data_IF_179045017848
#
_entry.id   IF_179045017848
#
_cell.length_a   1.000
_cell.length_b   1.000
_cell.length_c   1.000
_cell.angle_alpha   90.00
_cell.angle_beta   90.00
_cell.angle_gamma   90.00
#
_symmetry.space_group_name_H-M   'P 1'
#
loop_
_entity.id
_entity.type
_entity.pdbx_description
1 polymer ?
#
# COMPACT_ATOMS: atom_id res chain seq x y z
N UNK A 1 -18.59 -22.15 69.07
CA UNK A 1 -17.60 -21.80 67.91
C UNK A 1 -18.55 -21.73 66.33
N UNK A 2 -18.41 -20.48 65.86
CA UNK A 2 -17.74 -19.44 65.64
C UNK A 2 -18.60 -18.52 64.46
N UNK A 3 -19.15 -17.44 65.17
CA UNK A 3 -19.67 -16.04 64.75
C UNK A 3 -18.86 -15.51 63.56
N UNK A 4 -19.30 -15.26 62.68
CA UNK A 4 -18.57 -14.37 61.35
C UNK A 4 -19.34 -13.55 61.42
N UNK A 5 -19.42 -11.70 61.22
CA UNK A 5 -20.03 -10.84 61.52
C UNK A 5 -20.17 -10.42 60.06
N UNK A 6 -21.41 -9.49 60.23
CA UNK A 6 -21.64 -8.09 58.73
C UNK A 6 -21.23 -6.88 59.21
N UNK A 7 -20.60 -6.87 58.18
CA UNK A 7 -20.23 -5.35 57.84
C UNK A 7 -20.14 -5.44 56.41
N UNK A 8 -20.79 -4.62 55.54
CA UNK A 8 -20.59 -3.64 55.35
C UNK A 8 -19.65 -2.71 54.15
N UNK A 9 -20.21 -2.20 53.23
CA UNK A 9 -19.95 -0.97 52.05
C UNK A 9 -18.09 -1.08 51.43
N UNK A 10 -17.62 -1.42 50.80
CA UNK A 10 -16.90 -0.43 49.73
C UNK A 10 -17.03 -0.99 48.78
N UNK A 11 -18.08 0.09 48.30
CA UNK A 11 -17.67 0.67 46.83
C UNK A 11 -16.38 0.83 46.09
N UNK A 12 -15.78 -0.25 45.74
CA UNK A 12 -14.53 -0.19 44.51
C UNK A 12 -15.20 0.18 43.15
N UNK A 13 -15.08 1.67 43.16
CA UNK A 13 -15.30 2.30 41.52
C UNK A 13 -14.40 1.58 40.81
N UNK A 14 -14.29 0.99 39.34
CA UNK A 14 -13.50 0.52 38.31
C UNK A 14 -13.88 2.41 37.65
N UNK A 15 -12.55 2.86 38.22
CA UNK A 15 -11.68 3.66 38.43
C UNK A 15 -11.47 3.92 36.37
N UNK A 16 -12.61 4.56 35.35
CA UNK A 16 -12.44 4.62 34.11
C UNK A 16 -11.07 5.10 33.66
N UNK A 17 -10.13 4.09 33.74
CA UNK A 17 -9.08 4.13 32.93
C UNK A 17 -9.55 4.73 31.56
N UNK A 18 -9.96 5.78 30.84
CA UNK A 18 -9.64 6.29 29.79
C UNK A 18 -9.19 5.44 28.82
N UNK A 19 -9.06 4.36 28.18
CA UNK A 19 -8.07 3.73 27.34
C UNK A 19 -7.95 4.69 26.50
N UNK A 20 -6.51 5.22 26.73
CA UNK A 20 -5.87 6.31 25.82
C UNK A 20 -6.03 6.00 24.32
N UNK A 21 -6.18 6.96 23.21
CA UNK A 21 -6.56 6.22 21.93
C UNK A 21 -5.45 5.95 21.62
N UNK A 22 -5.21 4.37 20.86
CA UNK A 22 -3.96 3.62 20.40
C UNK A 22 -3.74 4.91 19.26
N UNK A 23 -2.50 5.34 19.60
CA UNK A 23 -1.90 5.75 18.46
C UNK A 23 -1.10 5.03 17.68
N UNK A 24 -1.64 5.26 16.45
CA UNK A 24 -1.24 3.73 15.69
C UNK A 24 -1.64 4.58 14.03
N UNK A 25 -0.12 4.61 13.53
CA UNK A 25 0.62 5.05 12.26
C UNK A 25 0.19 3.83 11.32
N UNK A 26 -0.07 4.44 10.00
CA UNK A 26 -0.57 3.34 9.35
C UNK A 26 0.77 3.68 8.12
N UNK A 27 0.61 2.15 7.46
CA UNK A 27 1.78 2.44 5.90
C UNK A 27 0.87 3.31 5.13
N UNK A 28 1.36 3.61 3.81
CA UNK A 28 0.82 4.00 2.71
C UNK A 28 -0.08 3.11 1.88
N UNK A 29 -0.81 3.11 1.14
CA UNK A 29 -1.93 3.08 0.29
C UNK A 29 -0.91 1.83 -0.13
N UNK A 30 -1.05 0.55 -0.65
CA UNK A 30 -0.44 -0.86 -1.06
C UNK A 30 -1.87 -1.33 -1.76
N UNK A 31 -1.37 -2.06 -3.22
CA UNK A 31 -2.15 -3.46 -3.60
C UNK A 31 -1.42 -4.77 -3.26
N UNK A 32 -2.31 -5.80 -3.98
CA UNK A 32 -2.27 -7.10 -3.89
C UNK A 32 -0.67 -7.03 -4.87
N UNK A 33 0.92 -8.02 -4.16
CA UNK A 33 0.46 -8.77 -2.97
C UNK A 33 0.81 -8.42 -1.81
N UNK A 34 0.94 -6.83 -1.97
CA UNK A 34 1.41 -5.80 -0.49
C UNK A 34 0.36 -5.32 0.52
N UNK A 35 -1.28 -5.82 0.49
CA UNK A 35 -2.46 -5.74 0.86
C UNK A 35 -1.71 -5.98 1.99
N UNK A 36 -0.93 -7.17 2.52
CA UNK A 36 -0.61 -7.56 4.13
C UNK A 36 -0.20 -6.92 4.52
N UNK A 37 0.82 -6.02 4.11
CA UNK A 37 1.02 -4.64 4.41
C UNK A 37 0.94 -3.47 5.72
N UNK A 38 -0.31 -3.47 4.44
CA UNK A 38 -1.27 -2.15 4.84
C UNK A 38 -2.10 -2.75 6.03
N UNK A 39 -2.37 -4.22 6.02
CA UNK A 39 -3.38 -4.86 7.10
C UNK A 39 -2.65 -4.78 8.87
N UNK A 40 -1.74 -5.48 8.18
CA UNK A 40 -0.80 -6.04 9.75
C UNK A 40 -0.35 -4.52 10.05
N UNK A 41 0.64 -4.04 9.09
CA UNK A 41 1.97 -3.14 9.57
C UNK A 41 1.72 -2.14 10.63
N UNK A 42 2.42 -1.62 11.39
CA UNK A 42 2.09 -0.29 12.43
C UNK A 42 3.23 0.10 12.86
N UNK A 43 3.31 1.51 13.45
CA UNK A 43 3.81 1.77 14.18
C UNK A 43 2.91 2.88 15.58
N UNK A 44 3.20 1.79 16.51
CA UNK A 44 2.91 2.47 17.95
C UNK A 44 3.12 2.77 18.89
N UNK A 45 2.50 3.63 20.19
CA UNK A 45 3.13 3.68 21.03
C UNK A 45 2.37 2.91 22.28
N UNK A 46 3.37 1.60 22.70
CA UNK A 46 2.72 1.24 23.43
C UNK A 46 3.54 0.98 24.77
N UNK A 47 2.88 0.96 25.89
CA UNK A 47 3.95 0.84 27.13
C UNK A 47 5.36 1.73 27.66
N UNK A 48 5.21 2.51 26.70
CA UNK A 48 6.53 3.42 26.82
C UNK A 48 7.37 3.33 25.92
N UNK A 49 7.20 2.55 25.03
CA UNK A 49 7.96 1.93 23.51
C UNK A 49 7.59 2.27 22.31
N UNK A 50 8.19 2.60 21.34
CA UNK A 50 7.68 2.44 19.87
C UNK A 50 8.00 0.97 19.55
N UNK A 51 6.80 0.58 19.27
CA UNK A 51 6.51 -0.82 18.81
C UNK A 51 5.96 -0.78 17.10
N UNK A 52 7.12 -1.39 16.53
CA UNK A 52 7.19 -1.20 14.52
C UNK A 52 6.40 -3.09 14.62
N UNK A 53 5.43 -3.44 14.33
CA UNK A 53 4.79 -3.94 13.76
C UNK A 53 5.10 -4.62 12.14
N UNK A 54 5.23 -5.69 11.77
CA UNK A 54 5.69 -6.26 10.92
C UNK A 54 4.93 -6.36 9.85
N UNK A 55 5.09 -7.10 8.40
CA UNK A 55 3.94 -7.96 7.66
C UNK A 55 3.68 -9.26 8.60
N UNK A 56 4.13 -9.41 8.89
CA UNK A 56 4.13 -10.76 9.52
C UNK A 56 3.36 -10.75 10.88
N UNK A 57 3.49 -9.41 11.30
CA UNK A 57 2.77 -9.49 13.05
C UNK A 57 3.78 -9.54 13.48
N UNK A 58 5.22 -9.29 13.32
CA UNK A 58 6.40 -9.41 13.69
C UNK A 58 6.36 -8.12 14.89
N UNK A 59 6.64 -8.53 16.20
CA UNK A 59 7.00 -7.19 17.06
C UNK A 59 8.25 -6.52 17.08
N UNK A 60 8.58 -5.30 17.11
CA UNK A 60 10.07 -5.12 17.63
C UNK A 60 9.49 -4.14 18.35
N UNK A 61 10.20 -3.88 19.88
CA UNK A 61 10.10 -2.81 20.31
C UNK A 61 11.33 -2.31 20.60
N UNK A 62 11.54 -0.60 21.04
CA UNK A 62 12.12 0.09 21.11
C UNK A 62 12.06 0.60 22.52
N UNK A 63 13.21 0.98 23.42
CA UNK A 63 12.37 1.64 24.57
C UNK A 63 12.69 3.34 24.61
N UNK A 64 11.76 3.43 25.11
CA UNK A 64 11.97 5.08 25.35
C UNK A 64 12.51 5.49 26.68
N UNK A 65 13.05 6.67 26.32
CA UNK A 65 13.83 7.10 27.60
C UNK A 65 15.74 6.52 28.17
N UNK A 66 15.83 7.10 28.85
CA UNK A 66 17.08 6.37 29.67
C UNK A 66 18.61 5.91 28.61
N UNK A 67 17.90 4.93 28.15
CA UNK A 67 19.65 3.98 27.19
C UNK A 67 18.88 3.50 25.76
N UNK A 68 17.30 4.43 25.69
CA UNK A 68 16.61 4.07 24.11
C UNK A 68 16.52 5.27 23.71
N UNK A 69 14.89 5.11 22.83
CA UNK A 69 15.01 6.65 22.04
C UNK A 69 14.20 7.79 22.98
N UNK A 70 15.60 8.98 22.95
CA UNK A 70 15.17 10.16 23.37
C UNK A 70 14.36 11.49 22.40
N UNK A 71 14.22 11.60 21.74
CA UNK A 71 14.18 12.27 20.43
C UNK A 71 13.47 11.92 19.01
N UNK A 72 12.18 12.80 18.61
CA UNK A 72 12.06 12.35 17.34
C UNK A 72 12.28 13.83 15.88
N UNK A 73 12.96 13.49 14.80
CA UNK A 73 13.72 14.17 14.25
C UNK A 73 13.10 14.21 12.86
N UNK A 74 12.30 15.03 12.37
CA UNK A 74 11.74 15.41 10.78
C UNK A 74 12.97 15.98 10.08
N UNK A 75 12.90 15.04 9.23
CA UNK A 75 14.51 15.54 8.04
C UNK A 75 13.10 15.93 6.96
N UNK A 76 13.34 17.55 6.39
CA UNK A 76 12.33 17.29 5.12
C UNK A 76 12.65 16.96 3.87
N UNK A 77 11.91 17.10 2.91
CA UNK A 77 12.42 16.40 1.49
C UNK A 77 13.15 17.67 0.60
N UNK A 78 14.25 17.37 -0.16
CA UNK A 78 14.65 18.07 -0.74
C UNK A 78 14.34 18.41 -1.99
N UNK A 79 14.64 19.54 -3.02
CA UNK A 79 14.50 20.06 -4.36
C UNK A 79 14.79 18.73 -5.63
N UNK A 80 15.68 17.80 -5.63
CA UNK A 80 15.96 16.73 -5.94
C UNK A 80 14.93 15.23 -5.46
N UNK A 81 14.53 15.15 -4.66
CA UNK A 81 13.95 14.10 -3.88
C UNK A 81 12.20 13.74 -4.63
N UNK A 82 12.10 15.28 -4.67
CA UNK A 82 10.95 15.41 -5.23
C UNK A 82 10.30 14.97 -6.35
N UNK A 83 11.46 14.81 -7.24
CA UNK A 83 11.10 14.84 -8.82
C UNK A 83 11.65 13.30 -9.43
N UNK A 84 13.05 12.72 -8.69
CA UNK A 84 13.52 11.59 -9.30
C UNK A 84 12.43 10.77 -8.42
N UNK A 85 12.47 9.38 -9.36
CA UNK A 85 11.83 8.01 -8.94
C UNK A 85 12.69 7.68 -8.56
N UNK A 86 14.24 7.36 -8.39
CA UNK A 86 15.31 6.74 -8.12
C UNK A 86 15.06 7.21 -6.00
N UNK A 87 14.96 8.51 -5.78
CA UNK A 87 14.46 8.84 -4.53
C UNK A 87 13.61 9.26 -3.97
N UNK A 88 12.35 8.70 -4.72
CA UNK A 88 11.57 8.48 -4.25
C UNK A 88 11.32 8.30 -2.72
N UNK A 89 11.96 7.47 -2.15
CA UNK A 89 11.88 7.11 -0.59
C UNK A 89 11.65 8.26 0.42
N UNK A 90 12.44 9.33 -0.01
CA UNK A 90 11.89 10.36 1.19
C UNK A 90 11.51 11.35 0.48
N UNK A 91 10.59 11.28 -0.85
CA UNK A 91 10.03 11.95 -1.47
C UNK A 91 8.93 13.32 -0.54
N UNK A 92 8.72 13.22 0.75
CA UNK A 92 7.83 13.13 1.91
C UNK A 92 8.36 13.96 2.96
N UNK A 93 10.08 13.63 3.02
CA UNK A 93 11.27 13.45 4.13
C UNK A 93 11.12 12.33 4.89
N UNK A 94 11.92 11.84 6.15
CA UNK A 94 11.76 11.24 6.86
C UNK A 94 12.28 11.17 8.02
N UNK A 95 10.86 10.87 8.87
CA UNK A 95 11.16 10.86 10.66
C UNK A 95 12.46 9.73 10.94
N UNK A 96 13.52 10.62 12.03
CA UNK A 96 13.99 9.15 12.71
C UNK A 96 14.03 9.74 14.23
N UNK A 97 14.12 8.44 14.33
CA UNK A 97 14.27 8.21 16.09
C UNK A 97 15.48 8.36 16.39
N UNK A 98 15.68 9.18 17.73
CA UNK A 98 16.99 9.31 17.83
C UNK A 98 17.76 8.67 19.38
N UNK A 99 18.77 7.98 19.81
CA UNK A 99 19.09 8.40 21.39
C UNK A 99 19.14 9.14 21.36
N UNK A 100 20.13 9.09 23.15
CA UNK A 100 20.46 10.71 23.99
C UNK A 100 21.62 11.39 23.65
N UNK A 101 22.25 10.31 22.91
CA UNK A 101 23.42 10.97 21.91
C UNK A 101 23.09 11.11 20.71
N UNK A 102 22.07 11.29 19.95
CA UNK A 102 21.65 12.00 19.06
C UNK A 102 22.10 10.92 17.65
N UNK A 103 22.12 9.21 17.98
CA UNK A 103 22.21 8.71 17.06
C UNK A 103 20.69 7.98 16.58
N UNK A 104 20.90 7.20 15.38
CA UNK A 104 19.61 7.32 14.88
C UNK A 104 20.02 5.96 15.27
N UNK A 105 18.27 5.50 15.73
CA UNK A 105 18.02 3.65 16.50
C UNK A 105 16.48 3.10 15.27
N UNK A 106 15.79 4.18 14.89
CA UNK A 106 14.84 4.06 14.08
C UNK A 106 14.77 5.15 12.95
N UNK A 107 14.41 5.05 11.65
CA UNK A 107 14.08 5.37 10.22
C UNK A 107 12.85 5.20 9.85
N UNK A 108 12.17 6.16 9.46
CA UNK A 108 10.49 6.23 8.91
C UNK A 108 10.83 6.60 7.62
N UNK A 109 10.77 6.43 6.95
CA UNK A 109 10.54 7.36 5.16
C UNK A 109 8.85 7.58 5.68
N UNK A 110 8.76 8.87 5.32
CA UNK A 110 7.09 9.75 5.10
C UNK A 110 5.88 8.71 3.78
N UNK A 111 6.98 8.47 2.60
CA UNK A 111 6.94 7.26 1.78
C UNK A 111 6.22 6.34 2.17
N UNK A 112 6.24 5.62 2.82
CA UNK A 112 6.18 4.30 3.59
C UNK A 112 5.02 4.37 4.44
N UNK A 113 4.92 5.64 5.51
CA UNK A 113 3.99 5.57 7.13
C UNK A 113 3.06 7.02 6.20
N UNK A 114 2.94 7.23 5.52
CA UNK A 114 1.60 8.52 5.03
C UNK A 114 0.46 7.75 4.12
N UNK A 115 -0.73 7.34 4.48
CA UNK A 115 -1.51 6.60 3.97
C UNK A 115 -1.46 7.35 2.65
N UNK A 116 -1.61 8.87 1.99
CA UNK A 116 -1.95 9.26 1.17
C UNK A 116 -0.93 9.27 0.64
N UNK A 117 0.28 8.91 0.37
CA UNK A 117 1.53 9.16 -0.02
C UNK A 117 1.51 8.88 -1.50
N UNK A 118 1.00 8.36 -2.82
CA UNK A 118 0.33 8.46 -3.97
C UNK A 118 -0.75 8.88 -4.11
N UNK A 119 -1.26 9.55 -3.76
CA UNK A 119 -2.25 10.45 -4.05
C UNK A 119 -2.27 11.77 -3.69
N UNK A 120 -0.93 12.06 -3.32
CA UNK A 120 -1.11 13.05 -2.38
C UNK A 120 0.08 14.22 -3.61
N UNK A 121 -0.71 15.00 -4.65
CA UNK A 121 0.31 16.18 -5.23
C UNK A 121 1.63 16.36 -4.51
N UNK A 122 2.86 16.61 -5.35
CA UNK A 122 4.08 16.53 -5.00
C UNK A 122 3.80 18.27 -4.84
N UNK A 123 3.07 18.77 -5.67
CA UNK A 123 3.22 20.10 -5.66
C UNK A 123 2.45 20.88 -4.27
N UNK A 124 1.97 20.32 -3.63
CA UNK A 124 1.53 20.71 -2.18
C UNK A 124 1.85 20.15 -0.72
N UNK A 125 3.13 19.71 -1.27
CA UNK A 125 4.15 19.62 0.04
C UNK A 125 3.96 20.62 1.28
N UNK A 126 4.33 21.50 1.13
CA UNK A 126 4.00 22.71 1.92
C UNK A 126 2.55 22.95 2.42
N UNK A 127 1.77 22.74 2.14
CA UNK A 127 0.39 23.15 2.54
C UNK A 127 -0.12 21.67 3.22
N UNK A 128 0.48 20.71 2.89
CA UNK A 128 -0.54 18.98 3.25
C UNK A 128 -0.20 18.79 4.31
N UNK A 129 0.80 18.93 5.20
CA UNK A 129 1.73 18.68 6.51
C UNK A 129 1.85 17.47 6.38
N UNK A 130 2.94 16.43 5.94
CA UNK A 130 3.01 15.17 5.76
C UNK A 130 2.92 14.81 7.00
N UNK A 131 3.95 15.49 7.99
CA UNK A 131 4.29 14.98 9.34
C UNK A 131 3.08 14.37 10.26
N UNK A 132 1.97 15.83 9.93
CA UNK A 132 0.69 15.97 10.80
C UNK A 132 -0.17 14.51 10.00
N UNK A 133 -0.28 14.75 8.69
CA UNK A 133 -1.19 13.39 8.01
C UNK A 133 -0.74 11.93 8.48
N UNK A 134 0.47 11.72 8.66
CA UNK A 134 0.90 10.73 9.04
C UNK A 134 0.71 10.57 10.52
N UNK A 135 0.54 11.33 11.10
CA UNK A 135 0.14 11.33 12.86
C UNK A 135 1.49 11.13 14.13
N UNK A 136 2.54 11.20 12.82
CA UNK A 136 4.05 11.70 13.79
C UNK A 136 4.00 12.80 15.02
N UNK A 137 3.37 13.60 15.03
CA UNK A 137 3.05 14.20 15.95
C UNK A 137 2.40 14.15 17.56
N UNK A 138 0.97 13.09 17.01
CA UNK A 138 0.64 12.56 18.12
C UNK A 138 1.75 11.40 18.84
N UNK A 139 2.32 10.47 17.97
CA UNK A 139 3.36 9.74 18.59
C UNK A 139 4.36 10.09 19.10
N UNK A 140 4.52 11.42 18.79
CA UNK A 140 5.99 12.03 19.59
C UNK A 140 5.10 11.84 20.96
N UNK A 141 4.13 12.84 21.05
CA UNK A 141 3.48 12.93 22.59
C UNK A 141 3.25 11.63 23.08
N UNK A 142 2.91 11.02 22.14
CA UNK A 142 2.51 9.92 23.64
C UNK A 142 3.73 9.00 23.86
N UNK A 143 4.80 9.18 23.05
CA UNK A 143 6.08 8.59 23.53
C UNK A 143 6.23 9.70 24.47
N UNK A 144 5.84 10.97 24.83
CA UNK A 144 6.90 11.71 25.69
C UNK A 144 8.32 12.27 25.11
N UNK A 145 8.34 12.50 24.03
CA UNK A 145 9.41 12.76 23.37
C UNK A 145 9.14 13.85 22.31
N UNK A 146 10.91 15.05 22.29
CA UNK A 146 10.45 16.00 21.57
C UNK A 146 10.04 15.65 20.07
N UNK A 147 9.62 16.81 19.14
CA UNK A 147 9.79 16.82 17.62
C UNK A 147 10.38 17.64 17.46
N UNK A 148 11.28 17.57 16.65
CA UNK A 148 12.34 18.68 15.94
C UNK A 148 12.06 18.56 14.32
N UNK A 149 12.06 19.57 13.57
CA UNK A 149 12.48 19.49 12.55
C UNK A 149 13.80 20.00 12.18
N UNK A 150 14.43 19.23 11.14
CA UNK A 150 15.83 19.47 10.62
C UNK A 150 15.81 20.97 9.65
N UNK A 151 16.55 21.94 9.72
CA UNK A 151 17.04 22.62 8.84
C UNK A 151 17.37 21.88 7.23
N UNK A 152 17.96 20.53 7.37
CA UNK A 152 18.96 19.89 6.34
C UNK A 152 17.95 18.96 6.09
N UNK A 153 18.48 18.34 4.71
CA UNK A 153 17.67 17.46 4.74
C UNK A 153 18.31 16.00 5.02
N UNK A 154 17.48 14.66 5.02
CA UNK A 154 18.41 13.41 4.89
C UNK A 154 19.41 13.52 4.25
N UNK A 155 19.50 13.59 3.37
CA UNK A 155 20.43 13.36 2.25
C UNK A 155 21.88 14.41 2.41
N UNK A 156 21.85 15.50 3.43
CA UNK A 156 22.44 16.34 3.87
C UNK A 156 23.22 15.87 4.91
N UNK A 157 23.24 14.83 5.70
CA UNK A 157 24.04 13.97 7.23
C UNK A 157 24.65 13.66 6.46
N UNK A 158 25.78 13.39 7.16
CA UNK A 158 26.73 12.78 7.34
C UNK A 158 26.69 11.33 6.81
N UNK A 159 27.49 10.42 6.05
CA UNK A 159 27.23 9.23 5.85
C UNK A 159 27.49 8.31 7.50
N UNK A 160 28.24 8.90 8.13
CA UNK A 160 28.24 8.00 9.23
C UNK A 160 26.79 8.24 10.39
N UNK A 161 26.29 8.62 10.44
CA UNK A 161 25.20 9.21 10.78
C UNK A 161 23.96 8.46 10.14
N UNK A 162 23.70 8.64 8.10
CA UNK A 162 22.82 7.91 7.42
C UNK A 162 22.90 6.59 7.67
N UNK A 163 23.85 6.00 7.25
CA UNK A 163 24.56 4.19 7.62
C UNK A 163 24.54 3.78 9.28
N UNK A 164 24.32 4.62 10.34
CA UNK A 164 24.46 4.25 11.40
C UNK A 164 23.45 2.80 11.61
N UNK A 165 23.96 1.99 12.36
CA UNK A 165 23.34 0.72 12.73
C UNK A 165 21.69 0.85 13.36
N UNK A 166 20.51 1.31 12.33
CA UNK A 166 19.28 1.85 12.48
C UNK A 166 18.63 0.62 12.14
N UNK A 167 17.33 0.61 12.65
CA UNK A 167 15.92 0.20 12.08
C UNK A 167 15.60 0.72 10.93
N UNK A 168 15.35 0.31 9.68
CA UNK A 168 14.57 1.12 8.53
C UNK A 168 13.40 0.39 8.61
N UNK A 169 12.35 1.65 9.32
CA UNK A 169 10.91 1.18 9.25
C UNK A 169 10.30 1.10 7.65
N UNK A 170 11.00 0.87 6.56
CA UNK A 170 10.48 0.71 5.59
C UNK A 170 9.70 -0.79 4.99
N UNK A 171 8.70 -0.40 3.80
CA UNK A 171 7.80 -1.49 3.26
C UNK A 171 8.64 -2.36 2.24
N UNK A 172 8.83 -3.63 2.27
CA UNK A 172 9.19 -4.15 1.41
C UNK A 172 8.07 -4.62 0.44
N UNK A 173 7.85 -5.00 -0.39
CA UNK A 173 6.48 -5.50 -0.97
C UNK A 173 6.85 -6.95 -1.42
N UNK A 174 8.21 -7.34 -1.72
CA UNK A 174 8.76 -8.41 -1.52
C UNK A 174 9.60 -9.06 -0.44
N UNK A 175 10.04 -10.23 -0.05
CA UNK A 175 10.82 -10.57 1.12
C UNK A 175 12.38 -10.34 0.20
N UNK A 176 13.29 -9.62 1.54
CA UNK A 176 14.84 -9.57 0.72
C UNK A 176 15.14 -11.13 0.59
N UNK A 177 15.07 -12.15 1.23
CA UNK A 177 15.59 -13.56 0.85
C UNK A 177 15.04 -13.59 -0.96
N UNK A 178 14.31 -13.46 -1.05
CA UNK A 178 14.07 -13.40 -3.00
C UNK A 178 14.39 -12.85 -3.49
N UNK A 179 15.42 -11.72 -3.76
CA UNK A 179 15.85 -11.04 -4.15
C UNK A 179 17.40 -11.68 -3.96
N UNK A 180 17.71 -11.96 -2.89
CA UNK A 180 19.14 -13.10 -3.20
C UNK A 180 18.90 -14.25 -4.11
N UNK A 181 18.08 -15.10 -3.78
CA UNK A 181 17.54 -16.17 -4.43
C UNK A 181 17.35 -15.86 -5.68
N UNK A 182 16.73 -14.60 -6.33
CA UNK A 182 16.78 -14.29 -7.93
C UNK A 182 18.02 -13.95 -8.38
N UNK A 183 19.00 -13.22 -7.32
CA UNK A 183 20.67 -12.93 -8.35
C UNK A 183 21.25 -13.73 -8.07
N UNK A 184 21.57 -14.44 -7.04
CA UNK A 184 22.08 -15.76 -7.27
C UNK A 184 21.88 -16.89 -8.50
N UNK A 185 20.51 -17.00 -8.37
CA UNK A 185 19.89 -17.80 -9.72
C UNK A 185 20.17 -16.78 -11.24
N UNK A 186 19.93 -15.78 -11.29
CA UNK A 186 20.22 -15.16 -12.66
C UNK A 186 21.65 -14.77 -12.64
N UNK A 187 22.46 -14.64 -12.28
CA UNK A 187 24.05 -15.02 -12.14
C UNK A 187 24.36 -16.16 -12.81
N UNK A 188 24.06 -17.51 -11.91
CA UNK A 188 24.22 -18.49 -12.16
C UNK A 188 23.98 -19.00 -13.80
N UNK A 189 22.44 -18.64 -14.04
CA UNK A 189 22.27 -18.72 -15.15
C UNK A 189 23.04 -18.24 -16.48
N UNK A 190 23.13 -16.82 -16.09
CA UNK A 190 24.21 -16.37 -17.21
C UNK A 190 25.55 -16.83 -17.53
N UNK A 191 26.58 -17.26 -16.32
CA UNK A 191 27.33 -17.53 -16.43
C UNK A 191 26.99 -19.14 -17.01
N UNK A 192 26.44 -20.17 -17.05
CA UNK A 192 25.94 -21.31 -17.65
C UNK A 192 25.63 -21.46 -18.70
N UNK A 193 25.15 -20.70 -18.56
CA UNK A 193 24.49 -20.25 -20.27
C UNK A 193 25.92 -20.00 -21.41
N UNK A 194 26.38 -18.71 -20.66
CA UNK A 194 27.32 -18.30 -21.86
C UNK A 194 29.02 -19.50 -21.68
N UNK A 195 28.95 -20.33 -20.49
CA UNK A 195 29.42 -21.47 -20.44
C UNK A 195 29.36 -22.77 -21.65
N UNK A 196 28.22 -22.93 -21.85
CA UNK A 196 27.43 -23.49 -22.51
C UNK A 196 27.26 -23.10 -24.01
N UNK A 197 27.40 -22.11 -24.51
CA UNK A 197 27.90 -21.44 -25.77
C UNK A 197 28.92 -21.39 -25.81
N UNK A 198 30.01 -20.81 -25.57
CA UNK A 198 30.86 -20.49 -25.54
C UNK A 198 31.99 -22.00 -25.58
N UNK A 199 31.95 -22.63 -24.69
CA UNK A 199 32.90 -23.64 -23.90
C UNK A 199 32.41 -24.82 -25.17
N UNK A 200 32.85 -25.59 -25.66
CA UNK A 200 32.95 -26.75 -26.23
C UNK A 200 33.04 -28.13 -25.35
N UNK A 201 33.49 -28.18 -24.43
CA UNK A 201 33.96 -29.48 -23.78
C UNK A 201 33.11 -29.57 -22.42
N UNK A 202 31.98 -28.28 -22.02
CA UNK A 202 31.31 -28.08 -21.06
C UNK A 202 30.15 -28.26 -21.38
N UNK A 203 29.24 -28.32 -22.75
CA UNK A 203 28.24 -27.74 -23.11
C UNK A 203 27.47 -28.46 -22.59
N UNK A 204 27.34 -29.86 -22.42
CA UNK A 204 26.01 -30.30 -21.30
C UNK A 204 25.84 -30.28 -20.16
N UNK A 205 26.58 -29.67 -19.37
CA UNK A 205 26.60 -30.39 -17.75
C UNK A 205 26.12 -28.43 -17.50
N UNK A 206 26.29 -27.40 -18.38
CA UNK A 206 26.44 -26.19 -18.70
C UNK A 206 24.84 -25.75 -19.03
N UNK A 207 24.22 -26.52 -20.08
CA UNK A 207 22.77 -26.20 -20.28
C UNK A 207 21.97 -26.23 -19.44
N UNK A 208 22.54 -27.88 -18.50
CA UNK A 208 21.97 -28.45 -17.58
C UNK A 208 21.70 -27.28 -16.02
N UNK A 209 22.71 -27.05 -15.58
CA UNK A 209 22.93 -25.75 -14.49
C UNK A 209 22.11 -24.29 -15.45
N UNK A 210 22.24 -24.15 -16.70
CA UNK A 210 21.42 -22.75 -16.80
C UNK A 210 19.42 -23.67 -17.11
N UNK A 211 19.24 -24.08 -17.10
CA UNK A 211 18.13 -24.51 -17.09
C UNK A 211 17.25 -24.61 -15.60
N UNK A 212 18.30 -25.18 -14.65
CA UNK A 212 17.77 -25.21 -13.52
C UNK A 212 18.02 -24.19 -12.81
N UNK A 213 19.00 -23.04 -12.93
CA UNK A 213 19.07 -21.81 -12.60
C UNK A 213 17.83 -20.76 -13.05
N UNK A 214 17.28 -20.77 -14.18
CA UNK A 214 16.27 -20.60 -14.81
C UNK A 214 15.04 -20.59 -14.46
N UNK A 215 14.81 -22.38 -13.93
CA UNK A 215 13.32 -22.43 -13.24
C UNK A 215 13.82 -22.26 -11.67
N UNK A 216 14.65 -22.31 -11.03
CA UNK A 216 14.67 -21.65 -9.75
C UNK A 216 14.81 -20.18 -9.56
N UNK A 217 15.01 -19.55 -10.43
CA UNK A 217 14.36 -18.03 -10.55
C UNK A 217 13.19 -18.11 -10.51
N UNK A 218 12.27 -18.36 -11.49
CA UNK A 218 11.44 -18.52 -11.84
C UNK A 218 10.15 -18.61 -10.72
N UNK A 219 10.51 -20.07 -9.89
CA UNK A 219 9.53 -20.67 -9.04
C UNK A 219 9.91 -20.23 -7.61
N UNK A 220 10.76 -19.59 -7.38
CA UNK A 220 10.57 -18.73 -6.21
C UNK A 220 10.05 -17.30 -6.27
N UNK A 221 9.90 -17.01 -7.42
CA UNK A 221 9.45 -15.66 -7.17
C UNK A 221 7.86 -16.18 -7.34
N UNK A 222 7.37 -17.26 -8.25
CA UNK A 222 6.04 -17.78 -8.18
C UNK A 222 5.46 -18.14 -6.90
N UNK A 223 6.34 -19.00 -6.23
CA UNK A 223 6.16 -19.66 -4.86
C UNK A 223 6.04 -18.02 -3.96
N UNK A 224 6.32 -17.10 -3.61
CA UNK A 224 6.73 -15.83 -2.49
C UNK A 224 5.22 -15.48 -2.78
N UNK A 225 4.89 -15.34 -4.08
CA UNK A 225 3.37 -14.56 -4.90
C UNK A 225 2.17 -15.19 -4.49
N UNK A 226 2.12 -16.92 -4.52
CA UNK A 226 1.81 -17.87 -3.70
C UNK A 226 1.50 -17.31 -2.58
N UNK A 227 2.54 -17.15 -1.63
CA UNK A 227 2.23 -17.25 -0.15
C UNK A 227 1.91 -16.14 -0.14
N UNK A 228 2.01 -14.64 -0.87
CA UNK A 228 1.18 -13.15 -0.38
C UNK A 228 -0.19 -12.98 -0.64
N UNK A 229 -0.73 -13.74 -2.02
CA UNK A 229 -2.01 -13.85 -2.43
C UNK A 229 -2.42 -14.82 -1.06
N UNK A 230 -2.19 -15.94 -0.83
CA UNK A 230 -2.89 -17.04 -0.23
C UNK A 230 -2.89 -15.91 1.36
N UNK A 231 -1.72 -15.08 1.91
CA UNK A 231 -2.10 -14.36 2.78
C UNK A 231 -2.93 -13.24 3.01
N UNK A 232 -3.48 -12.63 1.61
CA UNK A 232 -4.65 -11.70 1.33
C UNK A 232 -5.89 -12.37 0.66
N UNK A 233 -6.45 -13.48 1.28
CA UNK A 233 -7.60 -14.10 0.15
C UNK A 233 -8.79 -13.21 0.40
N UNK A 234 -8.93 -12.36 1.74
CA UNK A 234 -10.12 -11.51 1.39
C UNK A 234 -10.25 -10.23 0.76
N UNK A 235 -10.80 -9.90 -0.08
CA UNK A 235 -10.25 -8.81 -1.01
C UNK A 235 -11.29 -7.60 0.05
N UNK A 236 -12.08 -7.69 0.45
CA UNK A 236 -12.57 -6.84 1.65
C UNK A 236 -12.13 -7.28 2.65
N UNK A 237 -12.12 -6.51 3.82
CA UNK A 237 -11.59 -6.66 4.76
C UNK A 237 -13.05 -7.32 6.04
N UNK A 238 -12.46 -8.61 6.96
CA UNK A 238 -13.51 -8.59 7.48
C UNK A 238 -13.67 -7.69 8.68
N UNK A 239 -14.86 -7.89 9.16
CA UNK A 239 -15.41 -6.89 10.26
C UNK A 239 -16.58 -6.58 9.88
N UNK A 240 -17.68 -6.23 10.85
CA UNK A 240 -18.74 -5.45 11.07
C UNK A 240 -19.19 -4.44 9.26
N UNK A 241 -20.29 -4.44 9.16
CA UNK A 241 -20.71 -3.55 8.12
C UNK A 241 -20.56 -3.66 7.04
N UNK A 242 -21.30 -3.13 5.61
CA UNK A 242 -21.20 -3.71 4.26
C UNK A 242 -20.37 -2.76 3.61
N UNK A 243 -19.36 -3.28 2.62
CA UNK A 243 -18.48 -2.17 1.80
C UNK A 243 -19.87 -1.36 0.95
N UNK A 244 -19.30 0.06 0.96
CA UNK A 244 -20.08 0.69 0.32
C UNK A 244 -19.56 0.85 -1.07
N UNK A 245 -20.27 0.57 -2.47
CA UNK A 245 -19.44 0.39 -3.80
C UNK A 245 -20.22 1.29 -4.12
N UNK A 246 -19.51 1.44 -5.80
CA UNK A 246 -19.96 2.54 -6.54
C UNK A 246 -21.22 2.12 -6.99
N UNK A 247 -21.58 3.34 -6.95
CA UNK A 247 -23.64 2.87 -7.84
C UNK A 247 -23.36 4.62 -9.12
N UNK A 248 -22.81 4.47 -9.94
CA UNK A 248 -22.71 5.11 -10.98
C UNK A 248 -23.94 5.58 -11.78
N UNK A 249 -24.43 6.80 -12.03
CA UNK A 249 -25.88 7.04 -13.39
C UNK A 249 -25.83 6.55 -14.20
N UNK A 250 -26.98 5.95 -15.06
CA UNK A 250 -27.56 4.83 -15.28
C UNK A 250 -27.03 5.34 -17.20
N UNK A 251 -26.95 6.65 -17.12
CA UNK A 251 -26.41 7.20 -18.87
C UNK A 251 -25.06 6.56 -19.34
N UNK A 252 -24.42 6.07 -18.54
CA UNK A 252 -22.87 5.91 -18.24
C UNK A 252 -22.50 4.31 -18.35
N UNK A 253 -21.64 3.74 -19.68
CA UNK A 253 -21.39 2.35 -19.39
C UNK A 253 -20.27 2.37 -18.66
N UNK A 254 -20.10 1.76 -17.63
CA UNK A 254 -18.86 1.47 -16.42
C UNK A 254 -18.35 -0.17 -16.66
N UNK A 255 -17.05 -0.32 -16.60
CA UNK A 255 -16.11 -1.85 -16.61
C UNK A 255 -16.89 -2.25 -15.50
N UNK A 256 -16.87 -3.86 -15.27
CA UNK A 256 -17.32 -4.64 -14.30
C UNK A 256 -16.38 -4.70 -13.38
N UNK A 257 -14.89 -3.96 -13.22
CA UNK A 257 -13.73 -3.89 -12.25
C UNK A 257 -14.40 -2.68 -11.23
N UNK A 258 -14.84 -1.66 -12.10
CA UNK A 258 -15.46 -0.65 -11.36
C UNK A 258 -16.40 -0.89 -10.29
N UNK A 259 -17.23 -1.27 -10.72
CA UNK A 259 -18.40 -2.05 -10.02
C UNK A 259 -17.93 -2.71 -8.68
N UNK A 260 -17.27 -3.92 -9.20
CA UNK A 260 -16.57 -4.89 -8.21
C UNK A 260 -15.35 -4.54 -7.21
N UNK A 261 -14.25 -3.76 -7.43
CA UNK A 261 -12.83 -3.17 -6.78
C UNK A 261 -13.26 -2.52 -6.07
N UNK A 262 -13.33 -1.28 -6.19
CA UNK A 262 -13.02 -0.28 -5.20
C UNK A 262 -14.30 -0.74 -4.07
N UNK A 263 -14.27 -0.06 -3.19
CA UNK A 263 -15.24 0.02 -2.03
C UNK A 263 -14.71 1.02 -0.84
N UNK A 264 -15.51 1.45 0.06
CA UNK A 264 -15.36 2.26 1.24
C UNK A 264 -16.13 1.08 1.90
N UNK A 265 -15.00 0.99 3.03
CA UNK A 265 -15.78 -0.34 4.25
C UNK A 265 -15.77 0.87 5.37
N UNK A 266 -16.36 1.06 6.71
CA UNK A 266 -15.99 0.97 7.97
C UNK A 266 -16.08 0.41 8.76
N UNK A 267 -15.00 0.12 9.42
CA UNK A 267 -14.93 -0.83 10.34
C UNK A 267 -14.62 -0.11 11.71
N UNK A 268 -14.77 -0.61 13.32
CA UNK A 268 -14.84 -0.06 14.23
C UNK A 268 -13.43 0.89 14.42
N UNK A 269 -12.46 0.54 14.21
CA UNK A 269 -11.56 1.62 14.21
C UNK A 269 -10.75 1.72 13.59
N UNK A 270 -11.43 1.86 11.97
CA UNK A 270 -10.84 2.55 10.42
C UNK A 270 -11.88 2.56 9.63
N UNK A 271 -11.50 3.41 8.82
CA UNK A 271 -12.33 3.37 7.32
C UNK A 271 -11.08 3.46 6.42
N UNK A 272 -11.93 1.59 5.79
CA UNK A 272 -11.15 1.58 4.69
C UNK A 272 -11.38 1.72 2.58
N UNK A 273 -10.62 2.84 2.14
CA UNK A 273 -10.99 2.42 0.92
C UNK A 273 -9.82 1.97 0.18
N UNK A 274 -10.73 1.33 -1.37
CA UNK A 274 -9.86 0.53 -2.03
C UNK A 274 -10.37 1.51 -3.31
N UNK A 275 -8.88 1.81 -4.45
CA UNK A 275 -9.19 2.45 -5.41
C UNK A 275 -9.64 1.32 -6.85
N UNK A 276 -9.80 1.82 -7.65
CA UNK A 276 -10.18 0.81 -8.88
C UNK A 276 -9.39 0.03 -9.43
N UNK A 277 -7.89 0.45 -8.73
CA UNK A 277 -7.06 -0.19 -9.18
C UNK A 277 -6.55 -1.52 -7.82
N UNK A 278 -7.32 -1.21 -6.65
CA UNK A 278 -6.99 -2.06 -5.93
C UNK A 278 -6.22 -2.05 -4.28
N UNK A 279 -5.77 -0.75 -4.86
CA UNK A 279 -4.92 -0.39 -3.65
C UNK A 279 -5.76 -0.11 -2.54
N UNK A 280 -5.66 -0.48 -1.09
CA UNK A 280 -6.13 -0.48 -0.04
C UNK A 280 -5.64 0.51 1.10
N UNK A 281 -6.21 2.07 1.36
CA UNK A 281 -5.88 2.95 2.47
C UNK A 281 -6.64 2.57 3.46
N UNK A 282 -5.89 2.94 4.41
CA UNK A 282 -6.93 2.47 5.86
C UNK A 282 -6.60 4.29 6.49
N UNK A 283 -7.62 4.64 7.04
CA UNK A 283 -7.70 5.92 7.61
C UNK A 283 -8.21 5.40 9.15
N UNK A 284 -7.60 6.03 10.18
CA UNK A 284 -8.49 5.73 11.70
C UNK A 284 -9.48 6.54 11.90
N UNK A 285 -10.30 6.22 12.85
CA UNK A 285 -11.67 6.83 13.43
C UNK A 285 -12.02 7.22 14.31
N UNK A 286 -10.31 7.08 15.55
CA UNK A 286 -10.07 8.06 16.37
C UNK A 286 -8.70 8.69 16.14
N UNK A 287 -8.72 9.98 17.22
CA UNK A 287 -7.44 10.68 17.31
C UNK A 287 -7.50 11.65 16.25
N UNK A 288 -5.90 12.17 16.28
CA UNK A 288 -5.41 13.47 15.46
C UNK A 288 -6.06 13.17 13.95
N UNK A 289 -5.38 11.96 13.44
CA UNK A 289 -5.50 11.83 11.98
C UNK A 289 -6.83 11.36 11.43
N UNK A 290 -7.39 10.99 12.04
CA UNK A 290 -9.31 10.43 12.17
C UNK A 290 -9.71 11.34 10.87
N UNK A 291 -10.76 10.62 10.33
CA UNK A 291 -11.90 11.54 9.03
C UNK A 291 -12.61 11.94 10.80
N UNK A 292 -13.06 13.01 10.60
CA UNK A 292 -13.67 14.06 11.45
C UNK A 292 -15.21 14.26 10.66
N UNK A 293 -14.96 15.12 9.33
CA UNK A 293 -15.88 15.14 9.18
C UNK A 293 -16.03 14.70 7.29
N UNK A 294 -17.42 14.66 6.59
CA UNK A 294 -17.69 14.59 5.45
C UNK A 294 -18.31 15.50 5.27
N UNK A 295 -17.46 16.30 3.61
CA UNK A 295 -17.94 17.53 3.31
C UNK A 295 -18.38 17.09 1.85
N UNK A 296 -19.73 17.41 1.32
CA UNK A 296 -20.38 17.16 -0.34
C UNK A 296 -19.93 19.00 -0.74
N UNK A 297 -19.53 19.06 -1.71
CA UNK A 297 -18.85 19.73 -3.00
C UNK A 297 -20.15 19.96 -3.56
N UNK A 298 -20.79 21.04 -3.88
CA UNK A 298 -21.67 21.38 -4.52
C UNK A 298 -21.57 21.97 -5.52
N UNK A 299 -22.02 22.06 -6.70
CA UNK A 299 -21.54 23.37 -8.23
C UNK A 299 -22.29 24.54 -7.51
N UNK A 300 -22.32 25.01 -8.69
CA UNK A 300 -22.63 26.69 -8.43
C UNK A 300 -24.21 26.77 -8.93
N UNK A 301 -24.95 25.46 -8.78
CA UNK A 301 -26.42 24.97 -9.41
C UNK A 301 -26.94 24.00 -8.01
N UNK A 302 -26.11 23.58 -7.13
CA UNK A 302 -26.55 22.42 -5.75
C UNK A 302 -26.01 21.30 -6.35
N UNK A 303 -25.74 20.86 -7.11
CA UNK A 303 -25.19 19.79 -7.73
C UNK A 303 -24.39 19.18 -7.13
N UNK A 304 -24.46 18.05 -6.31
CA UNK A 304 -22.82 17.35 -6.25
C UNK A 304 -21.86 17.19 -6.83
N UNK A 305 -20.77 17.81 -6.77
CA UNK A 305 -19.52 17.32 -7.78
C UNK A 305 -18.88 15.90 -7.16
N UNK A 306 -18.94 16.06 -5.68
CA UNK A 306 -18.41 14.78 -4.91
C UNK A 306 -18.21 14.85 -3.48
N UNK A 307 -17.64 14.23 -2.62
CA UNK A 307 -17.37 14.14 -1.39
C UNK A 307 -16.05 13.86 -0.81
N UNK A 308 -15.45 14.46 -0.17
CA UNK A 308 -14.26 14.58 0.64
C UNK A 308 -14.45 14.09 1.93
N UNK A 309 -13.04 13.45 2.46
CA UNK A 309 -12.95 13.25 4.18
C UNK A 309 -12.15 14.01 4.95
N UNK A 310 -12.87 14.74 5.90
CA UNK A 310 -11.93 15.41 6.14
C UNK A 310 -11.69 15.07 7.54
N UNK A 311 -10.38 15.34 7.92
CA UNK A 311 -9.76 15.25 9.29
C UNK A 311 -9.94 16.34 9.88
N UNK A 312 -8.28 16.83 11.27
CA UNK A 312 -7.98 17.58 11.90
C UNK A 312 -8.47 18.96 11.08
N UNK A 313 -8.45 20.31 11.19
CA UNK A 313 -8.19 21.36 10.85
C UNK A 313 -8.81 21.58 9.25
N UNK A 314 -9.83 20.48 8.35
CA UNK A 314 -10.55 20.14 7.35
C UNK A 314 -9.43 19.90 6.53
N UNK A 315 -8.52 19.63 6.94
CA UNK A 315 -7.53 18.79 5.87
C UNK A 315 -8.47 17.54 4.93
N UNK A 316 -8.15 17.93 3.84
CA UNK A 316 -8.91 16.60 2.90
C UNK A 316 -8.00 15.44 3.26
N UNK A 317 -8.49 14.21 3.29
CA UNK A 317 -7.91 12.83 3.65
C UNK A 317 -8.70 11.48 2.87
N UNK A 318 -9.29 12.05 1.96
CA UNK A 318 -9.82 10.94 0.68
C UNK A 318 -11.02 12.05 -0.04
N UNK A 319 -11.18 11.57 -1.10
CA UNK A 319 -12.12 12.21 -2.28
C UNK A 319 -12.64 10.99 -2.80
N UNK A 320 -14.25 11.41 -3.44
CA UNK A 320 -15.08 10.30 -3.77
C UNK A 320 -15.48 11.48 -5.09
N UNK A 321 -15.86 10.72 -6.62
CA UNK A 321 -16.47 11.36 -7.21
C UNK A 321 -17.98 11.27 -7.30
N UNK A 322 -18.65 12.18 -6.74
CA UNK A 322 -20.16 12.03 -6.49
C UNK A 322 -21.19 10.66 -7.68
N UNK A 323 -20.97 11.55 -8.74
CA UNK A 323 -21.50 10.63 -9.85
C UNK A 323 -20.86 9.18 -10.54
N UNK A 324 -19.89 8.69 -9.91
CA UNK A 324 -19.50 7.60 -10.10
C UNK A 324 -19.76 6.46 -9.05
N UNK A 325 -20.43 7.48 -7.47
CA UNK A 325 -20.80 6.56 -6.07
C UNK A 325 -21.75 6.82 -5.57
N UNK A 326 -22.43 7.84 -6.07
CA UNK A 326 -23.78 7.95 -5.13
C UNK A 326 -24.93 8.83 -6.25
N UNK A 327 -24.79 8.61 -7.86
CA UNK A 327 -25.75 9.53 -8.45
C UNK A 327 -26.55 8.53 -9.09
N UNK A 328 -26.47 7.33 -9.13
CA UNK A 328 -26.90 6.01 -9.52
C UNK A 328 -28.02 5.58 -8.64
N UNK A 329 -29.17 4.13 -8.72
CA UNK A 329 -30.15 4.08 -8.34
C UNK A 329 -29.61 3.54 -7.28
N UNK A 330 -28.70 2.98 -6.53
CA UNK A 330 -28.05 2.70 -5.45
C UNK A 330 -27.70 3.78 -4.54
N UNK A 331 -27.47 5.11 -5.11
CA UNK A 331 -26.38 5.74 -4.44
C UNK A 331 -26.76 6.45 -3.66
N UNK A 332 -28.28 7.05 -3.42
CA UNK A 332 -28.59 7.59 -2.19
C UNK A 332 -28.86 6.97 -0.92
N UNK A 333 -29.07 5.55 -1.02
CA UNK A 333 -28.62 4.16 0.04
C UNK A 333 -27.48 3.73 0.27
N UNK A 334 -27.01 3.78 -0.54
CA UNK A 334 -25.20 4.08 -0.71
C UNK A 334 -24.57 5.39 0.47
N UNK A 335 -24.68 6.60 -0.03
CA UNK A 335 -24.60 7.33 0.75
C UNK A 335 -25.16 7.67 2.34
N UNK A 336 -26.24 7.00 2.62
CA UNK A 336 -27.27 7.00 4.03
C UNK A 336 -26.22 5.80 4.31
N UNK A 337 -26.01 4.81 3.67
CA UNK A 337 -25.21 3.81 4.52
C UNK A 337 -23.68 4.34 5.06
N UNK A 338 -23.08 5.08 4.15
CA UNK A 338 -21.55 5.62 4.26
C UNK A 338 -21.94 6.88 6.06
N UNK A 339 -22.88 7.43 5.84
CA UNK A 339 -22.82 8.75 6.81
C UNK A 339 -23.60 8.07 7.93
N UNK A 340 -24.14 6.95 7.87
CA UNK A 340 -24.48 6.45 9.10
C UNK A 340 -23.51 5.48 9.60
N UNK A 341 -22.63 4.61 8.90
CA UNK A 341 -21.62 3.71 9.88
C UNK A 341 -20.37 4.80 10.14
N UNK A 342 -20.09 5.87 9.24
CA UNK A 342 -19.06 6.75 9.69
C UNK A 342 -19.25 7.57 11.14
N UNK A 343 -20.82 7.81 11.01
CA UNK A 343 -21.10 8.65 12.28
C UNK A 343 -20.37 9.98 12.42
N UNK A 344 -20.13 10.54 11.75
CA UNK A 344 -19.65 12.31 11.31
C UNK A 344 -20.39 13.00 11.07
N UNK A 345 -20.18 14.12 11.42
CA UNK A 345 -21.06 15.94 11.04
C UNK A 345 -20.94 15.48 9.43
N UNK A 346 -21.79 15.64 8.32
CA UNK A 346 -21.89 15.94 7.22
C UNK A 346 -22.11 17.38 7.05
N UNK A 347 -21.21 18.04 6.02
CA UNK A 347 -21.24 19.32 5.66
C UNK A 347 -21.23 19.60 4.30
N UNK A 348 -21.64 20.52 3.92
CA UNK A 348 -21.87 21.40 2.18
C UNK A 348 -20.73 22.57 1.87
N UNK A 349 -20.28 22.31 1.08
CA UNK A 349 -19.54 23.66 0.22
C UNK A 349 -19.64 23.78 -1.02
N UNK A 350 -19.36 25.11 -1.50
CA UNK A 350 -19.85 25.56 -3.06
C UNK A 350 -17.98 24.88 -3.72
N UNK A 351 -18.21 24.53 -4.60
CA UNK A 351 -17.13 24.60 -5.22
C UNK A 351 -16.26 26.04 -5.38
N UNK A 352 -15.08 26.05 -6.38
CA UNK A 352 -15.27 27.05 -6.98
C UNK A 352 -16.07 27.73 -7.90
N UNK A 353 -15.75 29.16 -8.52
CA UNK A 353 -16.94 29.65 -9.26
C UNK A 353 -16.00 28.78 -10.85
N UNK A 354 -16.88 28.32 -11.49
CA UNK A 354 -16.72 27.69 -13.33
C UNK A 354 -15.86 26.57 -13.02
N UNK A 355 -15.76 25.79 -11.51
CA UNK A 355 -15.67 24.27 -11.18
C UNK A 355 -16.88 23.55 -12.13
N UNK A 356 -16.37 22.64 -12.70
CA UNK A 356 -17.61 21.56 -13.02
C UNK A 356 -17.07 19.97 -12.34
N UNK A 357 -17.99 18.88 -12.83
CA UNK A 357 -17.47 17.94 -12.52
C UNK A 357 -16.10 17.26 -12.61
N UNK A 358 -15.22 17.73 -14.22
CA UNK A 358 -13.60 17.44 -14.86
C UNK A 358 -12.89 18.36 -13.60
N UNK A 359 -13.10 19.40 -13.15
CA UNK A 359 -12.05 20.31 -12.75
C UNK A 359 -12.26 20.72 -11.26
N UNK A 360 -13.27 20.24 -10.41
CA UNK A 360 -13.54 21.22 -8.84
C UNK A 360 -12.19 20.29 -8.11
N UNK A 361 -11.66 19.47 -8.71
CA UNK A 361 -10.46 18.49 -7.64
C UNK A 361 -9.15 19.31 -8.27
N UNK A 362 -8.89 19.92 -9.70
CA UNK A 362 -8.15 20.52 -9.82
C UNK A 362 -7.35 21.53 -9.28
N UNK A 363 -6.18 21.48 -8.87
CA UNK A 363 -5.49 22.42 -8.11
C UNK A 363 -5.49 21.61 -5.92
N UNK A 364 -6.05 20.52 -6.17
CA UNK A 364 -6.53 20.43 -4.61
C UNK A 364 -5.39 19.32 -4.27
N UNK A 365 -4.48 18.85 -3.09
CA UNK A 365 -3.69 18.47 -2.61
C UNK A 365 -4.32 16.88 -2.91
N UNK A 366 -5.35 16.42 -2.63
CA UNK A 366 -5.70 15.06 -3.31
C UNK A 366 -6.66 14.95 -4.65
N UNK A 367 -6.61 15.84 -5.54
CA UNK A 367 -7.29 15.43 -7.07
C UNK A 367 -7.15 14.27 -7.38
N UNK A 368 -5.60 13.91 -7.47
CA UNK A 368 -5.67 12.38 -8.07
C UNK A 368 -6.56 11.17 -6.88
N UNK A 369 -7.28 11.39 -5.98
CA UNK A 369 -8.11 10.66 -5.70
C UNK A 369 -9.11 10.46 -6.46
N UNK A 370 -9.93 11.50 -6.78
CA UNK A 370 -10.95 11.46 -8.00
C UNK A 370 -10.85 10.52 -9.42
N UNK A 371 -9.61 10.86 -9.56
CA UNK A 371 -9.35 9.95 -10.41
C UNK A 371 -9.00 8.28 -10.17
N UNK A 372 -8.36 8.31 -9.36
CA UNK A 372 -8.51 6.61 -8.56
C UNK A 372 -9.66 6.24 -7.85
N UNK A 373 -10.41 6.56 -7.78
CA UNK A 373 -11.98 6.32 -7.28
C UNK A 373 -12.56 6.71 -8.83
N UNK A 374 -12.23 6.77 -10.25
CA UNK A 374 -13.66 6.61 -11.37
C UNK A 374 -13.17 5.54 -12.09
N UNK A 375 -14.32 5.15 -12.84
CA UNK A 375 -13.54 4.24 -14.18
C UNK A 375 -12.48 4.43 -14.70
N UNK A 376 -11.42 3.33 -14.76
CA UNK A 376 -10.46 3.47 -15.18
C UNK A 376 -10.40 3.20 -16.40
N UNK A 377 -9.69 3.51 -17.16
CA UNK A 377 -9.23 3.26 -18.84
C UNK A 377 -8.36 1.67 -18.52
N UNK A 378 -9.30 0.65 -19.46
CA UNK A 378 -8.84 -0.63 -19.65
C UNK A 378 -7.19 -1.43 -18.97
N UNK A 379 -6.74 0.03 -20.44
CA UNK A 379 -5.37 -0.17 -21.00
C UNK A 379 -4.46 0.09 -19.31
N UNK A 380 -4.69 1.09 -18.87
CA UNK A 380 -4.32 1.75 -17.45
C UNK A 380 -4.61 0.75 -16.38
N UNK A 381 -5.77 0.06 -16.02
CA UNK A 381 -6.27 -0.84 -15.46
C UNK A 381 -5.22 -2.04 -15.78
N UNK A 382 -5.26 -2.36 -16.70
CA UNK A 382 -4.39 -3.55 -16.84
C UNK A 382 -3.11 -3.45 -16.59
N UNK A 383 -2.48 -2.12 -16.92
CA UNK A 383 -0.88 -1.79 -16.69
C UNK A 383 -0.69 -1.63 -15.52
N UNK A 384 -1.23 -0.92 -14.62
CA UNK A 384 -1.05 -1.10 -12.97
C UNK A 384 -1.44 -2.49 -12.79
N UNK A 385 -2.70 -3.07 -12.93
CA UNK A 385 -3.07 -4.38 -11.68
C UNK A 385 -1.98 -5.47 -12.58
N UNK A 386 -1.28 -5.38 -13.26
CA UNK A 386 -0.13 -6.17 -13.89
C UNK A 386 0.38 -6.92 -12.56
N UNK A 387 0.44 -8.19 -12.18
CA UNK A 387 1.21 -9.25 -11.26
C UNK A 387 2.65 -9.04 -11.52
N UNK A 388 2.98 -9.76 -13.16
CA UNK A 388 4.15 -9.48 -14.10
C UNK A 388 5.37 -8.55 -13.20
N UNK A 389 4.73 -7.06 -13.33
CA UNK A 389 5.65 -6.17 -13.03
C UNK A 389 6.03 -5.86 -11.92
N UNK A 390 5.86 -6.78 -10.73
CA UNK A 390 6.38 -6.78 -9.74
C UNK A 390 6.96 -8.06 -9.09
N UNK A 391 7.10 -8.98 -10.08
CA UNK A 391 7.79 -10.46 -9.96
C UNK A 391 8.94 -10.24 -10.81
N UNK A 392 8.96 -9.32 -12.00
CA UNK A 392 10.21 -9.06 -12.78
C UNK A 392 10.43 -7.97 -13.46
N UNK A 393 11.10 -6.75 -13.71
CA UNK A 393 10.80 -6.33 -14.83
C UNK A 393 10.43 -6.19 -16.20
N UNK A 394 9.65 -5.23 -16.77
CA UNK A 394 8.87 -6.04 -18.20
C UNK A 394 9.76 -6.36 -18.74
N UNK A 395 11.39 -5.35 -19.08
CA UNK A 395 12.26 -6.10 -19.84
C UNK A 395 12.68 -7.73 -19.27
N UNK A 396 13.18 -8.06 -18.40
CA UNK A 396 13.55 -9.34 -17.69
C UNK A 396 12.85 -10.23 -18.61
N UNK A 397 11.20 -10.24 -17.95
CA UNK A 397 10.52 -11.22 -18.81
C UNK A 397 10.78 -11.27 -20.12
N UNK A 398 11.33 -10.79 -21.30
CA UNK A 398 11.22 -10.68 -22.29
C UNK A 398 12.77 -11.41 -22.42
N UNK A 399 13.47 -11.07 -21.65
CA UNK A 399 14.67 -11.64 -22.09
C UNK A 399 15.27 -13.14 -21.58
N UNK A 400 14.65 -13.02 -20.45
CA UNK A 400 14.40 -14.54 -20.28
C UNK A 400 13.87 -15.69 -20.65
N UNK A 401 12.74 -15.14 -21.40
CA UNK A 401 11.88 -15.84 -22.49
C UNK A 401 12.66 -16.12 -23.61
N UNK A 402 13.32 -14.93 -24.32
CA UNK A 402 14.08 -15.50 -25.84
C UNK A 402 15.25 -16.32 -25.47
N UNK A 403 16.40 -15.77 -24.07
CA UNK A 403 17.25 -16.39 -23.74
C UNK A 403 16.96 -18.15 -23.40
N UNK A 404 15.77 -18.28 -22.96
CA UNK A 404 14.80 -19.96 -22.90
C UNK A 404 15.39 -20.30 -24.00
N UNK A 405 15.04 -20.31 -25.15
CA UNK A 405 14.73 -20.68 -26.47
C UNK A 405 15.69 -21.49 -27.25
N UNK A 406 16.69 -21.08 -27.20
CA UNK A 406 18.05 -22.49 -27.01
C UNK A 406 18.16 -23.60 -26.38
N UNK A 407 17.60 -23.21 -24.97
CA UNK A 407 17.45 -24.69 -23.98
C UNK A 407 16.55 -25.55 -24.07
N UNK A 408 14.84 -24.81 -24.44
CA UNK A 408 14.25 -25.45 -25.06
C UNK A 408 14.25 -26.21 -26.33
N UNK A 409 15.42 -25.58 -27.50
CA UNK A 409 15.76 -26.61 -28.95
C UNK A 409 16.21 -27.98 -28.30
N UNK A 410 17.12 -27.96 -27.52
CA UNK A 410 17.31 -29.00 -26.77
C UNK A 410 16.74 -30.43 -27.10
N UNK A 411 15.07 -30.06 -26.96
CA UNK A 411 13.94 -31.52 -27.67
C UNK A 411 14.48 -32.02 -28.82
N UNK A 412 14.73 -31.16 -29.68
CA UNK A 412 15.39 -31.51 -31.13
C UNK A 412 16.53 -32.42 -31.54
N UNK A 413 17.23 -32.52 -30.33
CA UNK A 413 18.33 -33.49 -30.61
C UNK A 413 18.34 -34.42 -29.48
N UNK A 414 20.12 -35.50 -29.97
CA UNK A 414 19.85 -36.73 -28.94
C UNK A 414 21.07 -36.36 -27.53
N UNK A 415 21.11 -34.86 -27.54
CA UNK A 415 21.90 -35.14 -26.33
C UNK A 415 21.28 -34.76 -24.92
N UNK A 416 21.43 -35.93 -24.27
CA UNK A 416 20.80 -36.06 -22.96
C UNK A 416 20.65 -34.75 -21.61
N UNK A 417 21.60 -33.99 -21.90
CA UNK A 417 22.15 -33.15 -21.24
C UNK A 417 21.57 -31.88 -21.27
N UNK A 418 21.03 -31.97 -22.90
CA UNK A 418 20.18 -30.46 -23.68
C UNK A 418 18.67 -31.11 -23.70
N UNK A 419 18.09 -32.27 -23.48
CA UNK A 419 17.13 -32.89 -23.18
C UNK A 419 16.66 -32.45 -21.93
N UNK A 420 17.00 -32.83 -20.99
CA UNK A 420 17.09 -32.49 -19.58
C UNK A 420 17.30 -30.75 -18.88
N UNK A 421 17.78 -30.08 -20.03
CA UNK A 421 17.74 -28.49 -19.95
C UNK A 421 16.35 -28.24 -20.44
N UNK A 422 15.94 -28.77 -21.45
CA UNK A 422 14.56 -28.68 -22.07
C UNK A 422 13.39 -28.64 -21.24
N UNK A 423 13.42 -29.76 -20.69
CA UNK A 423 12.59 -30.35 -19.43
C UNK A 423 12.78 -29.26 -18.21
N UNK A 424 13.51 -28.97 -17.95
CA UNK A 424 14.05 -27.27 -16.94
C UNK A 424 13.58 -26.02 -17.40
N UNK A 425 13.76 -26.20 -18.84
CA UNK A 425 13.22 -24.78 -19.29
C UNK A 425 11.64 -24.23 -19.59
N UNK A 426 10.96 -25.24 -20.11
CA UNK A 426 10.02 -25.36 -19.98
C UNK A 426 8.92 -24.75 -19.47
N UNK A 427 8.88 -25.51 -18.12
CA UNK A 427 8.16 -25.03 -17.29
C UNK A 427 8.88 -23.82 -16.80
N UNK A 428 9.92 -23.37 -17.13
CA UNK A 428 10.29 -21.68 -16.14
C UNK A 428 9.61 -21.00 -16.93
N UNK A 429 9.38 -21.60 -18.58
CA UNK A 429 9.40 -20.11 -19.37
C UNK A 429 7.44 -20.02 -19.08
N UNK A 430 6.81 -21.10 -18.85
CA UNK A 430 5.40 -21.56 -18.61
C UNK A 430 4.96 -20.73 -17.01
N UNK A 431 5.59 -20.91 -16.46
CA UNK A 431 5.43 -20.20 -15.17
C UNK A 431 5.34 -18.73 -14.93
N UNK A 432 6.17 -18.19 -16.08
CA UNK A 432 6.96 -16.85 -16.29
C UNK A 432 5.78 -15.93 -16.96
N UNK A 433 5.37 -16.77 -17.94
CA UNK A 433 4.61 -16.04 -18.96
C UNK A 433 2.63 -16.65 -18.87
N UNK A 434 2.05 -17.44 -18.05
CA UNK A 434 1.12 -18.11 -17.44
C UNK A 434 0.68 -16.98 -16.56
N UNK A 435 1.20 -16.26 -15.90
CA UNK A 435 0.36 -15.10 -15.09
C UNK A 435 -0.34 -14.03 -15.75
N UNK A 436 0.99 -13.75 -16.66
CA UNK A 436 0.96 -12.62 -17.43
C UNK A 436 -0.28 -12.63 -18.57
N UNK A 437 -0.71 -13.91 -19.44
CA UNK A 437 -1.22 -14.44 -20.26
C UNK A 437 -2.86 -14.39 -19.32
N UNK A 438 -2.94 -15.16 -18.47
CA UNK A 438 -4.26 -15.13 -17.21
C UNK A 438 -4.48 -13.72 -16.96
N UNK A 439 -3.77 -12.98 -16.55
CA UNK A 439 -4.29 -11.39 -15.94
C UNK A 439 -4.74 -10.62 -17.31
N UNK A 440 -4.35 -11.00 -18.61
CA UNK A 440 -4.88 -10.19 -19.42
C UNK A 440 -6.01 -10.71 -19.81
N UNK A 441 -6.27 -12.09 -20.19
CA UNK A 441 -7.52 -12.72 -20.32
C UNK A 441 -8.43 -12.42 -19.36
N UNK A 442 -7.92 -12.74 -18.06
CA UNK A 442 -9.44 -12.22 -16.83
C UNK A 442 -9.63 -11.18 -17.05
N UNK A 443 -8.59 -9.79 -17.06
CA UNK A 443 -9.29 -8.33 -17.49
C UNK A 443 -10.02 -7.88 -18.42
N UNK A 444 -9.69 -8.66 -20.05
CA UNK A 444 -10.15 -8.25 -21.12
C UNK A 444 -11.62 -8.86 -21.04
N UNK A 445 -11.69 -10.07 -20.90
CA UNK A 445 -12.69 -10.64 -20.72
C UNK A 445 -13.76 -10.95 -19.51
N UNK A 446 -13.35 -10.30 -18.21
CA UNK A 446 -14.04 -10.57 -17.11
C UNK A 446 -14.09 -8.95 -16.87
N UNK A 447 -12.99 -8.37 -16.19
CA UNK A 447 -13.04 -7.14 -15.79
C UNK A 447 -13.44 -6.18 -16.17
N UNK A 448 -12.95 -5.56 -17.67
CA UNK A 448 -13.22 -5.13 -18.67
C UNK A 448 -14.13 -4.89 -19.75
N UNK A 449 -15.27 -5.85 -19.38
CA UNK A 449 -16.38 -5.72 -19.95
C UNK A 449 -17.38 -4.62 -19.38
N UNK A 450 -18.19 -4.06 -20.68
CA UNK A 450 -19.15 -3.20 -20.26
C UNK A 450 -20.37 -3.56 -19.13
N UNK A 451 -20.69 -2.92 -18.17
CA UNK A 451 -21.54 -3.22 -17.17
C UNK A 451 -22.77 -2.39 -17.15
N UNK A 452 -24.27 -2.15 -17.57
CA UNK A 452 -24.99 -1.38 -16.85
C UNK A 452 -25.48 -1.75 -15.33
N UNK A 453 -25.63 -0.49 -14.77
CA UNK A 453 -25.58 -0.31 -13.06
C UNK A 453 -27.22 -1.07 -12.94
N UNK A 454 -26.99 -2.69 -12.69
CA UNK A 454 -28.41 -3.04 -12.56
C UNK A 454 -29.24 -2.55 -11.16
N UNK A 455 -30.62 -2.61 -11.24
CA UNK A 455 -31.06 -2.54 -9.80
C UNK A 455 -31.03 -4.03 -9.14
N UNK A 456 -29.59 -3.60 -8.14
CA UNK A 456 -30.42 -5.13 -7.33
C UNK A 456 -30.88 -4.95 -6.67
N UNK A 457 -32.47 -5.82 -6.93
CA UNK A 457 -33.57 -6.20 -6.12
C UNK A 457 -32.90 -6.62 -4.48
N UNK A 458 -33.67 -6.08 -3.46
CA UNK A 458 -33.02 -6.50 -2.16
C UNK A 458 -33.17 -7.94 -2.26
#
# INVERSE_FOLDING_TARGET
>A
MASRPHAADAADNPASGEARPDVRLRPRAMRAPALDIVRSSALSAEDGALVLTGRNGDRQSFVVGGSGIARMRYFPSGGGEKTDAARALNRWGTVVFEDAQGLPVVQAPLTDWLPEADSLGTAYEDEADPLARAGFPELARALGVPLDTSESTWQAQPETYRQHRSVRAVHHTLPPTLHRVRMLAGVAWVAAFLTGVLAKDLTGPAFVVAGAALLLFVVSGAAVHAVLRRRVRDVVPNGPGDPVRPSPVEDRTVTRRFLRVPFVKVLPGELVLVDSFGAERRLPRAGSTAVKSLVVVDDARGEPLGVEFHGAGGQVRAQLPWRWWFAGPGGAQSWQRLVTSLAVPVRHRKAPSGANEKTWFTGQPLGGDILRMSPPEPRAARQETQEASHLSGGFETIVLTLFSIPLIIGFAGDDPARFVAALLAVPAVVLLLAPALTHQLTSRFGLDTEATPRQETP
#
